data_IF_759365291355
#
_entry.id   IF_759365291355
#
_cell.length_a   1.000
_cell.length_b   1.000
_cell.length_c   1.000
_cell.angle_alpha   90.00
_cell.angle_beta   90.00
_cell.angle_gamma   90.00
#
_symmetry.space_group_name_H-M   'P 1'
#
loop_
_entity.id
_entity.type
_entity.pdbx_description
1 polymer ?
#
# COMPACT_ATOMS: atom_id res chain seq x y z
N UNK A 1 19.78 -3.67 23.87
CA UNK A 1 20.65 -3.65 23.24
C UNK A 1 20.68 -4.97 22.29
N UNK A 2 19.91 -5.51 22.29
CA UNK A 2 19.83 -6.76 21.28
C UNK A 2 19.06 -6.79 20.00
N UNK A 3 17.94 -5.47 20.25
CA UNK A 3 16.78 -4.83 19.29
C UNK A 3 17.84 -3.89 18.46
N UNK A 4 18.51 -3.00 19.10
CA UNK A 4 19.43 -2.34 18.35
C UNK A 4 20.33 -2.73 17.02
N UNK A 5 21.08 -3.71 17.86
CA UNK A 5 22.23 -4.85 16.98
C UNK A 5 21.54 -5.55 16.08
N UNK A 6 20.12 -6.11 15.98
CA UNK A 6 19.32 -6.73 15.33
C UNK A 6 18.90 -5.78 14.31
N UNK A 7 18.52 -4.39 14.49
CA UNK A 7 17.75 -3.39 13.49
C UNK A 7 19.29 -3.31 12.61
N UNK A 8 20.51 -2.70 13.19
CA UNK A 8 21.31 -2.53 12.54
C UNK A 8 21.93 -3.42 11.54
N UNK A 9 21.75 -4.81 11.92
CA UNK A 9 22.20 -5.88 11.20
C UNK A 9 21.40 -6.31 9.45
N UNK A 10 19.96 -6.34 10.40
CA UNK A 10 19.21 -6.44 9.13
C UNK A 10 19.02 -5.21 8.20
N UNK A 11 19.53 -4.26 8.44
CA UNK A 11 19.67 -2.87 7.74
C UNK A 11 20.92 -3.37 6.68
N UNK A 12 22.04 -3.56 7.43
CA UNK A 12 23.42 -3.31 7.00
C UNK A 12 23.17 -4.95 5.50
N UNK A 13 22.70 -6.02 6.09
CA UNK A 13 22.42 -7.16 5.28
C UNK A 13 21.70 -6.73 4.12
N UNK A 14 20.44 -6.31 4.52
CA UNK A 14 19.63 -5.47 3.33
C UNK A 14 20.15 -4.56 2.33
N UNK A 15 21.16 -3.69 2.96
CA UNK A 15 21.80 -3.16 2.26
C UNK A 15 22.65 -3.53 1.28
N UNK A 16 23.45 -4.43 1.95
CA UNK A 16 24.46 -5.20 0.76
C UNK A 16 23.84 -6.29 -0.42
N UNK A 17 23.57 -6.83 -0.11
CA UNK A 17 21.92 -7.66 -0.62
C UNK A 17 21.74 -7.05 -1.14
N UNK A 18 20.84 -5.87 -1.37
CA UNK A 18 19.66 -5.14 -2.60
C UNK A 18 20.32 -4.14 -3.15
N UNK A 19 21.50 -3.43 -2.99
CA UNK A 19 21.94 -2.24 -3.00
C UNK A 19 20.91 -0.90 -2.36
N UNK A 20 20.61 -1.34 -1.58
CA UNK A 20 19.80 -0.08 -0.89
C UNK A 20 19.23 -0.65 0.30
N UNK A 21 18.75 -0.09 1.87
CA UNK A 21 18.38 -0.37 2.85
C UNK A 21 16.77 -0.86 2.79
N UNK A 22 16.57 -2.19 2.92
CA UNK A 22 14.98 -2.15 2.91
C UNK A 22 14.44 -1.92 4.22
N UNK A 23 13.15 -1.20 4.44
CA UNK A 23 12.59 -0.51 5.97
C UNK A 23 11.89 -1.57 6.33
N UNK A 24 10.77 -2.51 5.65
CA UNK A 24 10.00 -3.37 6.13
C UNK A 24 10.84 -3.85 7.06
N UNK A 25 11.96 -4.82 6.32
CA UNK A 25 12.80 -5.50 6.93
C UNK A 25 13.51 -5.18 7.74
N UNK A 26 14.30 -4.03 8.02
CA UNK A 26 14.82 -3.08 9.18
C UNK A 26 14.17 -3.24 10.13
N UNK A 27 13.14 -3.09 10.06
CA UNK A 27 11.70 -3.28 11.21
C UNK A 27 11.55 -4.39 11.78
N UNK A 28 11.56 -5.22 10.93
CA UNK A 28 11.36 -7.16 11.23
C UNK A 28 12.77 -7.10 11.99
N UNK A 29 13.85 -6.46 12.00
CA UNK A 29 15.39 -6.77 12.72
C UNK A 29 14.80 -6.43 13.93
N UNK A 30 14.35 -5.25 14.21
CA UNK A 30 14.01 -4.25 15.26
C UNK A 30 13.01 -5.46 16.26
N UNK A 31 12.06 -6.30 15.53
CA UNK A 31 11.34 -7.14 16.20
C UNK A 31 11.87 -8.51 16.64
N UNK A 32 12.55 -8.83 15.47
CA UNK A 32 13.87 -10.19 15.62
C UNK A 32 14.73 -10.17 16.66
N UNK A 33 15.24 -8.88 17.42
CA UNK A 33 16.31 -8.44 18.50
C UNK A 33 15.34 -8.76 19.51
N UNK A 34 14.34 -8.43 19.67
CA UNK A 34 13.23 -8.07 20.77
C UNK A 34 13.08 -9.18 21.23
N UNK A 35 12.52 -9.88 20.37
CA UNK A 35 11.94 -11.57 20.24
C UNK A 35 13.02 -12.08 20.79
N UNK A 36 14.42 -12.40 20.31
CA UNK A 36 15.12 -13.32 20.77
C UNK A 36 15.90 -13.05 21.86
N UNK A 37 15.53 -12.03 22.64
CA UNK A 37 16.27 -11.75 23.99
C UNK A 37 15.48 -12.11 24.93
N UNK A 38 13.77 -11.97 24.65
CA UNK A 38 13.08 -12.38 25.15
C UNK A 38 13.28 -13.26 26.62
N UNK A 39 13.58 -14.57 26.20
CA UNK A 39 13.74 -15.67 26.76
C UNK A 39 14.98 -15.37 27.80
N UNK A 40 16.10 -14.99 27.35
CA UNK A 40 17.33 -14.16 28.06
C UNK A 40 17.56 -13.10 28.80
N UNK A 41 16.37 -11.98 28.76
CA UNK A 41 16.45 -10.76 29.19
C UNK A 41 16.92 -10.80 30.32
N UNK A 42 16.70 -11.24 31.29
CA UNK A 42 16.96 -11.39 32.76
C UNK A 42 18.18 -12.30 33.44
N UNK A 43 18.96 -12.83 32.22
CA UNK A 43 20.04 -13.84 32.12
C UNK A 43 21.26 -13.44 31.63
N UNK A 44 21.30 -12.69 30.43
CA UNK A 44 22.45 -12.36 29.71
C UNK A 44 23.04 -11.04 30.05
N UNK A 45 24.07 -11.35 29.39
CA UNK A 45 24.59 -9.83 29.91
C UNK A 45 24.37 -8.77 29.19
N UNK A 46 24.90 -7.04 29.26
CA UNK A 46 24.13 -6.66 27.98
C UNK A 46 25.57 -6.87 26.22
N UNK A 47 26.64 -6.99 26.51
CA UNK A 47 27.46 -8.06 25.11
C UNK A 47 26.94 -9.06 24.46
N UNK A 48 26.03 -9.89 25.67
CA UNK A 48 25.53 -11.35 25.28
C UNK A 48 24.40 -10.86 24.69
N UNK A 49 23.50 -9.96 25.28
CA UNK A 49 22.31 -9.39 24.49
C UNK A 49 23.08 -8.44 22.86
N UNK A 50 23.53 -7.94 22.62
CA UNK A 50 24.01 -7.47 21.79
C UNK A 50 24.58 -8.52 20.30
N UNK A 51 25.52 -9.66 21.18
CA UNK A 51 25.77 -10.73 20.09
C UNK A 51 24.45 -11.28 19.82
N UNK A 52 23.36 -11.72 20.31
CA UNK A 52 22.06 -12.66 19.85
C UNK A 52 21.54 -11.09 19.29
N UNK A 53 21.20 -10.01 19.34
CA UNK A 53 20.81 -9.18 18.17
C UNK A 53 21.53 -9.17 16.93
N UNK A 54 22.78 -9.61 16.74
CA UNK A 54 23.60 -9.61 15.22
C UNK A 54 23.12 -11.13 14.97
N UNK A 55 23.00 -11.85 15.76
CA UNK A 55 22.61 -13.32 15.38
C UNK A 55 20.87 -12.83 14.52
N UNK A 56 20.30 -12.99 15.42
CA UNK A 56 18.65 -12.51 15.16
C UNK A 56 18.11 -12.00 13.83
N UNK A 57 19.43 -10.61 13.36
CA UNK A 57 19.72 -9.99 12.26
C UNK A 57 19.73 -11.03 11.17
N UNK A 58 20.55 -11.96 11.27
CA UNK A 58 20.64 -12.91 10.42
C UNK A 58 19.73 -13.54 9.92
N UNK A 59 19.18 -14.01 11.51
CA UNK A 59 18.11 -15.16 11.50
C UNK A 59 16.67 -14.58 10.61
N UNK A 60 16.32 -13.44 11.13
CA UNK A 60 15.04 -13.04 10.58
C UNK A 60 15.36 -12.52 8.72
N UNK A 61 16.24 -11.96 8.38
CA UNK A 61 16.41 -11.79 6.90
C UNK A 61 16.33 -13.10 6.08
N UNK A 62 17.32 -14.04 6.69
CA UNK A 62 17.65 -15.21 5.78
C UNK A 62 16.02 -15.93 6.24
N UNK A 63 15.38 -16.31 7.75
CA UNK A 63 14.36 -16.95 7.77
C UNK A 63 13.03 -16.63 7.05
N UNK A 64 12.68 -15.41 7.24
CA UNK A 64 11.45 -15.17 5.88
C UNK A 64 12.25 -15.73 4.41
N UNK A 65 13.03 -15.31 4.23
CA UNK A 65 13.67 -15.61 2.35
C UNK A 65 13.59 -16.93 2.69
N UNK A 66 14.14 -17.78 3.50
CA UNK A 66 13.88 -19.13 3.28
C UNK A 66 12.02 -19.63 3.29
N UNK A 67 11.49 -19.13 4.22
CA UNK A 67 10.01 -19.05 4.29
C UNK A 67 8.99 -18.64 3.16
N UNK A 68 9.47 -17.66 2.81
CA UNK A 68 8.81 -17.42 1.42
C UNK A 68 8.88 -18.09 0.24
N UNK A 69 10.53 -17.92 0.14
CA UNK A 69 10.86 -18.02 -1.03
C UNK A 69 10.81 -19.30 -1.25
N UNK A 70 11.55 -20.38 -0.78
CA UNK A 70 12.02 -21.79 -0.43
C UNK A 70 10.92 -22.59 -0.19
N UNK A 71 10.42 -22.26 0.95
CA UNK A 71 8.88 -23.11 1.78
C UNK A 71 7.36 -22.87 0.59
N UNK A 72 7.76 -21.65 0.27
CA UNK A 72 6.55 -20.63 -0.77
C UNK A 72 5.29 -21.36 0.32
N UNK A 73 5.30 -20.94 1.68
CA UNK A 73 4.27 -20.22 2.78
C UNK A 73 4.40 -19.13 2.72
N UNK A 74 3.59 -18.50 2.11
CA UNK A 74 2.76 -17.34 2.06
C UNK A 74 2.70 -16.54 3.63
N UNK A 75 3.70 -16.04 4.61
CA UNK A 75 3.59 -15.68 6.13
C UNK A 75 3.42 -13.86 5.97
N UNK A 76 2.55 -13.17 5.45
CA UNK A 76 2.30 -12.14 5.35
C UNK A 76 2.63 -11.21 6.22
N UNK A 77 2.42 -11.43 7.38
CA UNK A 77 3.25 -10.64 8.75
C UNK A 77 4.45 -10.99 9.11
N UNK A 78 5.29 -12.01 8.43
CA UNK A 78 6.78 -12.74 8.63
C UNK A 78 7.03 -12.93 10.12
N UNK A 79 5.31 -13.76 10.83
CA UNK A 79 5.50 -14.06 12.36
C UNK A 79 6.13 -15.61 12.50
N UNK A 80 6.27 -16.29 11.37
CA UNK A 80 6.98 -17.18 11.80
C UNK A 80 8.21 -17.07 11.78
N UNK A 81 9.00 -16.39 10.70
CA UNK A 81 10.23 -15.56 10.73
C UNK A 81 10.69 -15.06 11.81
N UNK A 82 9.90 -13.67 12.38
CA UNK A 82 10.25 -13.20 13.44
C UNK A 82 9.74 -14.13 14.68
N UNK A 83 9.13 -14.59 14.88
CA UNK A 83 9.00 -15.51 16.46
C UNK A 83 8.85 -16.78 16.10
N UNK A 84 8.65 -17.51 15.25
CA UNK A 84 8.99 -19.14 15.32
C UNK A 84 10.87 -19.03 14.95
N UNK A 85 11.57 -18.53 14.36
CA UNK A 85 13.06 -18.70 14.06
C UNK A 85 13.35 -18.06 14.86
N UNK A 86 13.32 -16.38 15.51
CA UNK A 86 14.17 -15.99 16.23
C UNK A 86 13.86 -16.19 17.68
N UNK A 87 12.73 -16.12 17.81
CA UNK A 87 11.89 -16.95 19.26
C UNK A 87 13.07 -18.54 19.39
N UNK A 88 12.82 -19.16 18.87
CA UNK A 88 13.50 -20.40 18.80
C UNK A 88 15.05 -20.09 18.95
N UNK A 89 15.44 -19.62 18.34
CA UNK A 89 17.23 -19.11 17.91
C UNK A 89 17.60 -18.43 19.31
N UNK A 90 16.69 -17.43 19.66
CA UNK A 90 17.21 -16.68 21.25
C UNK A 90 17.04 -17.48 22.27
N UNK A 91 15.90 -18.55 22.27
CA UNK A 91 15.43 -19.53 23.40
C UNK A 91 17.03 -20.20 23.52
N UNK A 92 17.31 -20.62 22.31
CA UNK A 92 18.70 -21.49 22.05
C UNK A 92 20.28 -20.54 22.96
N UNK A 93 20.05 -19.19 22.53
CA UNK A 93 21.26 -18.34 23.10
C UNK A 93 21.14 -18.57 24.46
N UNK A 94 19.68 -18.80 25.09
CA UNK A 94 20.20 -18.61 26.47
C UNK A 94 20.90 -19.62 27.29
N UNK A 95 20.90 -20.57 26.44
CA UNK A 95 21.82 -22.04 26.98
C UNK A 95 23.13 -21.77 26.63
N UNK A 96 23.59 -21.12 25.93
CA UNK A 96 24.92 -20.40 25.32
C UNK A 96 25.84 -19.10 26.30
N UNK A 97 24.71 -17.96 26.11
CA UNK A 97 24.89 -16.97 26.65
C UNK A 97 24.48 -16.54 28.77
N UNK A 98 24.17 -17.28 29.12
CA UNK A 98 22.95 -17.31 30.33
C UNK A 98 24.16 -17.22 31.35
N UNK A 99 24.55 -16.04 32.18
CA UNK A 99 25.67 -15.39 33.01
C UNK A 99 24.82 -15.44 34.15
N UNK A 100 25.12 -15.92 35.54
CA UNK A 100 24.91 -15.51 36.77
C UNK A 100 26.15 -15.11 37.72
N UNK A 101 25.79 -14.16 38.17
CA UNK A 101 26.98 -13.49 39.16
C UNK A 101 26.98 -14.34 40.64
N UNK A 102 28.20 -15.19 40.57
CA UNK A 102 28.02 -16.03 42.37
C UNK A 102 27.84 -15.16 43.31
N UNK A 103 28.54 -14.24 43.37
CA UNK A 103 27.98 -13.08 44.55
C UNK A 103 26.83 -12.21 44.74
N UNK A 104 25.92 -12.06 43.85
CA UNK A 104 24.10 -11.36 43.73
C UNK A 104 23.05 -12.19 43.50
N UNK A 105 23.91 -13.59 42.55
CA UNK A 105 22.85 -14.69 42.02
C UNK A 105 23.05 -15.97 42.63
N UNK A 106 23.11 -15.89 43.93
CA UNK A 106 23.60 -16.91 44.60
C UNK A 106 22.17 -17.97 44.49
N UNK A 107 21.15 -17.37 45.13
CA UNK A 107 20.02 -18.34 45.22
C UNK A 107 19.36 -18.77 43.71
N UNK A 108 20.18 -18.25 42.46
CA UNK A 108 19.21 -18.75 40.90
C UNK A 108 20.15 -19.66 40.88
N UNK A 109 21.33 -19.99 41.03
CA UNK A 109 22.37 -20.89 40.77
C UNK A 109 21.64 -22.10 41.90
N UNK A 110 21.37 -21.85 42.88
CA UNK A 110 20.36 -23.38 43.38
C UNK A 110 19.48 -23.79 43.34
N UNK A 111 18.53 -23.18 42.29
CA UNK A 111 17.24 -23.22 41.46
C UNK A 111 17.76 -23.99 40.40
N UNK A 112 18.49 -24.50 40.08
CA UNK A 112 19.13 -25.34 38.70
C UNK A 112 19.43 -24.59 37.80
N UNK A 113 19.40 -23.38 37.92
CA UNK A 113 19.66 -22.01 36.51
C UNK A 113 21.37 -22.30 36.14
N UNK A 114 21.44 -22.66 35.18
CA UNK A 114 23.00 -23.07 34.91
C UNK A 114 23.33 -22.19 34.21
N UNK A 115 24.78 -21.64 34.03
CA UNK A 115 25.65 -21.28 33.54
C UNK A 115 25.41 -21.30 32.07
N UNK A 116 25.61 -20.56 31.09
CA UNK A 116 25.43 -20.97 29.36
C UNK A 116 27.14 -21.60 29.31
N UNK A 117 27.32 -22.17 28.21
CA UNK A 117 28.31 -22.53 27.68
C UNK A 117 29.33 -22.10 27.63
N UNK A 118 29.27 -20.74 27.00
CA UNK A 118 30.76 -19.40 27.07
C UNK A 118 31.62 -18.86 28.69
N UNK A 119 29.94 -19.55 29.65
CA UNK A 119 30.76 -19.21 30.90
C UNK A 119 30.98 -20.50 31.61
N UNK A 120 31.20 -21.53 30.95
CA UNK A 120 31.68 -22.43 31.42
C UNK A 120 30.53 -23.62 32.04
N UNK A 121 29.14 -23.13 31.94
CA UNK A 121 28.39 -24.50 32.73
C UNK A 121 28.20 -25.63 31.70
N UNK A 122 28.93 -25.93 30.78
CA UNK A 122 28.37 -27.11 30.17
C UNK A 122 27.22 -27.23 29.16
N UNK A 123 27.16 -28.22 28.32
CA UNK A 123 25.73 -28.23 27.55
C UNK A 123 24.79 -28.50 28.18
N UNK A 124 24.43 -28.97 29.51
CA UNK A 124 23.41 -29.27 30.13
C UNK A 124 22.36 -27.86 30.30
N UNK A 125 22.33 -26.73 30.19
CA UNK A 125 21.84 -25.64 29.53
C UNK A 125 20.94 -25.29 28.47
N UNK A 126 22.21 -25.54 27.54
CA UNK A 126 21.73 -25.96 26.07
C UNK A 126 21.02 -26.95 25.76
N UNK A 127 20.88 -28.14 26.44
CA UNK A 127 19.83 -29.20 26.00
C UNK A 127 19.16 -29.03 26.49
N UNK A 128 18.79 -28.44 27.65
CA UNK A 128 17.02 -27.69 28.32
C UNK A 128 16.50 -27.05 27.50
N UNK A 129 17.20 -26.07 27.20
CA UNK A 129 16.52 -25.27 26.11
C UNK A 129 16.24 -25.70 24.24
N UNK A 130 17.21 -26.57 24.18
CA UNK A 130 16.79 -27.27 23.04
C UNK A 130 15.51 -28.41 23.40
N UNK A 131 15.33 -28.84 24.27
CA UNK A 131 14.37 -29.93 24.99
C UNK A 131 13.12 -29.07 25.00
N UNK A 132 13.13 -27.58 25.33
CA UNK A 132 12.15 -27.17 25.49
C UNK A 132 11.40 -26.36 24.21
N UNK A 133 12.36 -25.65 23.74
CA UNK A 133 12.03 -25.33 21.97
C UNK A 133 11.23 -26.50 21.33
N UNK A 134 11.36 -27.60 21.05
CA UNK A 134 10.87 -28.92 21.01
C UNK A 134 9.44 -29.16 21.26
N UNK A 135 9.82 -28.99 22.99
CA UNK A 135 8.69 -29.08 23.29
C UNK A 135 7.20 -28.31 23.14
N UNK A 136 7.54 -27.22 22.78
CA UNK A 136 6.62 -25.88 22.63
C UNK A 136 6.46 -25.81 21.29
N UNK A 137 7.66 -26.57 20.05
CA UNK A 137 7.00 -26.43 18.59
C UNK A 137 6.50 -27.46 18.38
N UNK A 138 6.68 -28.99 19.18
CA UNK A 138 5.74 -30.26 18.89
C UNK A 138 4.29 -29.85 19.82
N UNK A 139 4.01 -29.13 20.68
CA UNK A 139 2.67 -28.40 21.67
C UNK A 139 1.76 -28.08 20.52
N UNK A 140 2.56 -27.06 19.93
CA UNK A 140 1.62 -26.11 19.21
C UNK A 140 1.19 -26.57 17.85
N UNK A 141 2.36 -27.06 17.34
CA UNK A 141 2.00 -28.05 15.82
C UNK A 141 0.84 -28.85 16.31
N UNK A 142 0.98 -29.42 17.20
CA UNK A 142 -0.68 -31.06 17.87
C UNK A 142 -1.54 -29.63 17.78
N UNK A 143 -1.79 -28.50 18.82
CA UNK A 143 -2.66 -28.10 19.49
C UNK A 143 -3.68 -27.24 18.31
N UNK A 144 -2.45 -26.52 17.59
CA UNK A 144 -3.35 -25.46 16.76
C UNK A 144 -3.68 -26.20 15.39
N UNK A 145 -2.95 -27.28 14.27
CA UNK A 145 -3.27 -28.17 13.46
C UNK A 145 -4.82 -29.01 13.97
N UNK A 146 -4.68 -29.60 15.17
CA UNK A 146 -6.45 -29.33 15.40
C UNK A 146 -7.35 -28.39 16.13
N UNK A 147 -6.90 -27.58 16.32
CA UNK A 147 -8.03 -26.51 16.32
C UNK A 147 -8.26 -26.00 15.16
N UNK A 148 -7.31 -25.34 14.24
CA UNK A 148 -7.50 -25.34 13.22
C UNK A 148 -8.55 -26.47 12.05
N UNK A 149 -7.93 -27.40 11.92
CA UNK A 149 -8.41 -28.55 11.40
C UNK A 149 -10.19 -28.54 11.74
N UNK A 150 -10.45 -28.44 12.86
CA UNK A 150 -12.34 -28.60 13.71
C UNK A 150 -12.88 -27.19 13.12
N UNK A 151 -11.94 -25.63 13.23
CA UNK A 151 -12.80 -25.04 12.41
C UNK A 151 -12.93 -24.78 11.31
N UNK A 152 -11.90 -25.47 10.22
CA UNK A 152 -12.08 -25.65 8.88
C UNK A 152 -13.09 -26.33 8.76
N UNK A 153 -13.55 -27.11 9.23
CA UNK A 153 -14.62 -28.57 9.21
C UNK A 153 -16.18 -28.25 9.66
N UNK A 154 -15.93 -27.01 10.42
CA UNK A 154 -16.95 -26.69 11.33
C UNK A 154 -17.79 -24.90 11.09
N UNK A 155 -16.53 -23.84 10.67
CA UNK A 155 -17.52 -22.55 9.82
C UNK A 155 -16.74 -21.87 9.13
N UNK A 156 -15.59 -22.64 8.47
CA UNK A 156 -14.48 -22.42 7.78
C UNK A 156 -13.57 -21.31 8.54
N UNK A 157 -12.25 -21.03 7.83
CA UNK A 157 -11.34 -20.33 8.25
C UNK A 157 -10.62 -19.15 6.97
N UNK A 158 -11.09 -19.32 5.76
CA UNK A 158 -10.39 -18.57 4.77
C UNK A 158 -12.18 -18.36 4.25
N UNK A 159 -12.11 -17.09 3.60
CA UNK A 159 -13.32 -16.58 2.93
C UNK A 159 -13.11 -16.95 1.62
N UNK A 160 -13.99 -16.87 0.97
CA UNK A 160 -14.66 -17.45 -0.67
C UNK A 160 -13.02 -16.69 -1.65
N UNK A 161 -13.21 -17.90 -2.61
CA UNK A 161 -11.80 -16.62 -3.61
C UNK A 161 -12.36 -15.31 -4.43
N UNK A 162 -13.89 -15.21 -4.45
CA UNK A 162 -14.20 -13.68 -4.73
C UNK A 162 -14.60 -12.76 -3.64
N UNK A 163 -14.61 -12.89 -2.37
CA UNK A 163 -14.32 -12.12 -1.26
C UNK A 163 -12.71 -11.70 -0.92
N UNK A 164 -12.02 -12.81 -1.57
CA UNK A 164 -10.31 -12.62 -1.48
C UNK A 164 -10.21 -11.62 -2.75
N UNK A 165 -10.95 -12.39 -3.46
CA UNK A 165 -10.07 -10.96 -5.05
C UNK A 165 -10.78 -10.12 -4.82
N UNK A 166 -11.77 -9.35 -4.04
CA UNK A 166 -12.91 -8.28 -3.86
C UNK A 166 -12.12 -7.28 -2.79
N UNK A 167 -11.61 -7.94 -1.79
CA UNK A 167 -11.11 -7.61 -0.92
C UNK A 167 -11.78 -7.40 0.96
N UNK A 168 -11.50 -7.75 1.93
CA UNK A 168 -12.18 -8.10 2.99
C UNK A 168 -12.64 -6.71 3.36
N UNK A 169 -12.59 -5.69 2.79
CA UNK A 169 -13.25 -4.51 3.61
C UNK A 169 -14.67 -3.98 3.47
N UNK A 170 -14.89 -4.59 2.26
CA UNK A 170 -16.41 -4.88 1.85
C UNK A 170 -17.21 -5.57 2.30
N UNK A 171 -16.53 -6.60 2.19
CA UNK A 171 -17.57 -7.92 2.62
C UNK A 171 -17.57 -8.11 4.06
N UNK A 172 -16.19 -8.19 4.94
CA UNK A 172 -15.92 -8.60 6.00
C UNK A 172 -16.62 -6.94 7.29
N UNK A 173 -15.81 -5.91 6.52
CA UNK A 173 -16.29 -4.79 7.49
C UNK A 173 -17.50 -3.22 6.53
N UNK A 174 -17.98 -3.88 5.77
CA UNK A 174 -18.94 -2.90 5.31
C UNK A 174 -18.04 -1.06 4.74
N UNK A 175 -17.04 -1.29 4.69
CA UNK A 175 -16.65 -0.48 3.62
C UNK A 175 -16.03 -0.77 2.34
N UNK A 176 -16.16 0.57 1.84
CA UNK A 176 -16.30 0.85 0.52
C UNK A 176 -14.54 0.54 0.07
N UNK A 177 -13.60 1.21 1.18
CA UNK A 177 -12.23 1.05 1.18
C UNK A 177 -11.90 1.37 2.32
N UNK A 178 -10.63 0.91 3.44
CA UNK A 178 -10.20 1.08 4.26
C UNK A 178 -9.05 2.67 3.98
N UNK A 179 -9.23 3.16 2.44
CA UNK A 179 -8.27 3.85 2.22
C UNK A 179 -9.36 4.77 1.66
N UNK A 180 -9.77 6.55 2.03
CA UNK A 180 -10.80 7.02 2.02
C UNK A 180 -10.50 7.60 0.63
N UNK A 181 -9.15 7.86 -0.14
CA UNK A 181 -8.41 8.22 -1.54
C UNK A 181 -7.73 7.49 -2.35
N UNK A 182 -7.71 5.89 -2.13
CA UNK A 182 -6.62 5.17 -3.08
C UNK A 182 -7.29 4.18 -4.00
N UNK A 183 -8.39 4.61 -3.79
CA UNK A 183 -9.28 3.74 -4.94
C UNK A 183 -9.82 4.19 -6.23
N UNK A 184 -9.51 3.77 -7.50
CA UNK A 184 -10.28 4.04 -8.78
C UNK A 184 -11.54 3.60 -8.08
N UNK A 185 -12.66 4.69 -8.02
CA UNK A 185 -14.19 4.40 -7.78
C UNK A 185 -14.28 3.04 -9.18
N UNK A 186 -14.42 1.98 -8.75
CA UNK A 186 -14.85 0.60 -9.70
C UNK A 186 -16.07 1.06 -9.85
N UNK A 187 -16.82 1.82 -10.81
CA UNK A 187 -18.31 1.99 -10.62
C UNK A 187 -18.78 0.44 -10.70
N UNK A 188 -20.16 0.46 -9.48
CA UNK A 188 -20.52 -0.40 -9.90
C UNK A 188 -21.74 -0.87 -10.81
N UNK A 189 -21.30 -0.34 -12.00
CA UNK A 189 -21.91 -0.79 -13.30
C UNK A 189 -21.61 -2.43 -14.10
N UNK A 190 -20.77 -3.37 -13.15
CA UNK A 190 -20.55 -4.44 -13.77
C UNK A 190 -21.74 -5.16 -13.36
N UNK A 191 -22.58 -4.92 -12.31
CA UNK A 191 -23.85 -5.73 -12.49
C UNK A 191 -25.13 -4.98 -13.69
N UNK A 192 -25.02 -6.11 -14.66
CA UNK A 192 -25.85 -5.92 -15.82
C UNK A 192 -27.14 -6.62 -15.17
N UNK A 193 -27.97 -5.55 -14.28
CA UNK A 193 -29.87 -6.06 -13.98
C UNK A 193 -29.97 -7.02 -15.47
N UNK A 194 -30.79 -8.10 -15.47
CA UNK A 194 -30.86 -8.41 -16.18
C UNK A 194 -32.04 -7.38 -17.32
N UNK A 195 -31.65 -7.20 -18.27
CA UNK A 195 -32.55 -6.50 -19.30
C UNK A 195 -32.94 -7.44 -19.97
N UNK A 196 -34.37 -7.69 -19.86
CA UNK A 196 -35.10 -8.82 -20.59
C UNK A 196 -34.76 -7.86 -21.70
N UNK A 197 -34.91 -8.69 -23.02
CA UNK A 197 -35.04 -8.90 -24.45
C UNK A 197 -36.75 -7.40 -24.56
N UNK A 198 -36.61 -6.65 -24.52
CA UNK A 198 -37.74 -5.62 -25.08
C UNK A 198 -37.22 -5.60 -26.48
N UNK A 199 -38.38 -6.08 -27.79
CA UNK A 199 -38.16 -5.81 -28.68
C UNK A 199 -38.15 -4.29 -29.48
N UNK A 200 -37.09 -4.03 -29.88
CA UNK A 200 -37.40 -1.97 -30.85
C UNK A 200 -38.50 -2.18 -31.21
N UNK A 201 -39.60 -1.69 -30.68
CA UNK A 201 -40.65 -1.16 -31.54
C UNK A 201 -40.13 -0.44 -32.67
N UNK A 202 -40.55 -0.41 -34.02
CA UNK A 202 -40.57 0.08 -34.97
C UNK A 202 -41.04 1.46 -35.10
N UNK A 203 -40.56 2.84 -35.16
CA UNK A 203 -40.61 3.83 -34.95
C UNK A 203 -41.70 4.75 -35.84
N UNK A 204 -42.87 4.69 -34.92
CA UNK A 204 -43.78 5.23 -35.65
C UNK A 204 -43.20 6.79 -36.48
N UNK A 205 -43.56 6.64 -37.41
CA UNK A 205 -43.33 8.23 -38.06
C UNK A 205 -43.79 9.44 -37.81
N UNK A 206 -42.88 10.32 -36.97
CA UNK A 206 -43.25 11.84 -36.72
C UNK A 206 -43.93 12.18 -37.25
N UNK A 207 -45.93 12.36 -37.50
CA UNK A 207 -46.38 13.51 -38.35
C UNK A 207 -45.04 15.06 -37.95
N UNK A 208 -44.88 15.56 -38.67
CA UNK A 208 -43.87 16.91 -38.71
C UNK A 208 -45.11 17.98 -38.37
N UNK A 209 -45.85 18.82 -37.02
CA UNK A 209 -46.22 19.63 -36.83
C UNK A 209 -45.21 20.57 -37.23
N UNK A 210 -45.38 21.25 -38.04
CA UNK A 210 -44.80 22.42 -38.43
C UNK A 210 -45.59 23.48 -37.50
N UNK A 211 -44.82 24.21 -36.39
CA UNK A 211 -44.83 25.50 -35.70
C UNK A 211 -45.30 26.46 -36.91
N UNK A 212 -46.67 27.05 -36.32
CA UNK A 212 -46.64 28.18 -37.27
C UNK A 212 -45.62 29.52 -37.37
N UNK A 213 -45.70 30.17 -37.97
CA UNK A 213 -44.65 31.18 -38.29
C UNK A 213 -44.63 32.27 -37.79
N UNK A 214 -44.47 32.04 -36.11
CA UNK A 214 -44.41 33.08 -35.49
C UNK A 214 -43.68 32.25 -33.82
N UNK A 215 -43.24 31.38 -34.09
CA UNK A 215 -42.12 30.58 -32.79
C UNK A 215 -40.95 30.40 -33.55
N UNK A 216 -40.09 31.02 -33.61
CA UNK A 216 -38.92 30.88 -34.18
C UNK A 216 -37.83 31.01 -33.02
N UNK A 217 -37.61 29.56 -32.20
CA UNK A 217 -36.28 29.88 -31.07
C UNK A 217 -35.60 30.13 -31.56
N UNK A 218 -34.94 31.56 -31.15
CA UNK A 218 -33.78 31.77 -31.44
C UNK A 218 -32.27 30.88 -31.06
N UNK A 219 -31.51 30.63 -32.67
CA UNK A 219 -30.07 30.00 -32.46
C UNK A 219 -29.23 30.90 -31.56
N UNK A 220 -28.99 30.31 -30.83
CA UNK A 220 -28.19 31.08 -30.28
C UNK A 220 -26.93 31.96 -31.27
N UNK A 221 -26.57 32.72 -31.21
CA UNK A 221 -25.63 33.33 -31.95
C UNK A 221 -24.29 33.07 -31.86
N UNK A 222 -23.26 32.79 -32.26
CA UNK A 222 -21.65 33.09 -32.27
C UNK A 222 -20.65 31.92 -31.96
N UNK A 223 -20.13 31.23 -33.07
CA UNK A 223 -18.06 31.05 -32.59
C UNK A 223 -17.58 31.14 -31.82
N UNK A 224 -17.89 30.79 -30.70
CA UNK A 224 -17.00 30.93 -29.28
C UNK A 224 -16.40 29.31 -29.38
N UNK A 225 -15.52 28.55 -29.76
CA UNK A 225 -14.76 27.45 -29.43
C UNK A 225 -14.91 27.65 -27.90
N UNK A 226 -14.95 26.25 -27.67
CA UNK A 226 -15.06 25.79 -26.16
C UNK A 226 -14.15 24.41 -26.12
N UNK A 227 -13.05 24.60 -25.20
CA UNK A 227 -11.80 23.26 -25.08
C UNK A 227 -11.67 22.97 -23.95
N UNK A 228 -11.64 21.84 -23.94
CA UNK A 228 -11.14 21.37 -22.67
C UNK A 228 -9.86 21.29 -22.44
N UNK A 229 -9.11 20.98 -21.88
CA UNK A 229 -7.99 20.99 -21.36
C UNK A 229 -7.46 20.27 -19.98
N UNK A 230 -7.03 18.89 -20.21
CA UNK A 230 -6.64 17.76 -19.47
C UNK A 230 -4.99 18.42 -18.87
N UNK A 231 -4.89 17.96 -17.68
CA UNK A 231 -3.53 18.26 -17.17
C UNK A 231 -3.27 16.81 -16.44
N UNK A 232 -1.89 15.95 -16.73
CA UNK A 232 -1.38 15.06 -16.10
C UNK A 232 -0.04 15.75 -14.92
N UNK A 233 0.06 16.11 -13.93
CA UNK A 233 0.73 16.25 -13.22
C UNK A 233 1.24 15.38 -11.96
N UNK A 234 1.90 15.97 -11.25
CA UNK A 234 2.94 15.85 -9.74
C UNK A 234 1.87 16.21 -8.74
N UNK A 235 1.28 14.96 -7.92
CA UNK A 235 0.13 15.42 -6.83
C UNK A 235 0.59 17.24 -5.84
N UNK A 236 2.13 17.08 -5.80
CA UNK A 236 2.95 17.79 -4.92
C UNK A 236 2.85 19.59 -5.60
N UNK A 237 2.44 19.58 -6.52
CA UNK A 237 2.76 20.41 -7.34
C UNK A 237 0.84 21.22 -8.06
N UNK A 238 -0.12 20.39 -7.00
CA UNK A 238 -1.45 20.55 -7.60
C UNK A 238 -1.65 22.10 -6.95
N UNK A 239 -1.44 22.42 -5.46
CA UNK A 239 -1.42 24.07 -5.01
C UNK A 239 -1.06 25.07 -5.98
N UNK A 240 0.39 25.01 -6.34
CA UNK A 240 0.54 25.54 -6.87
C UNK A 240 0.15 26.06 -8.30
N UNK A 241 -0.12 24.74 -9.01
CA UNK A 241 -1.16 24.69 -10.29
C UNK A 241 -2.76 25.57 -9.88
N UNK A 242 -3.13 25.39 -8.72
CA UNK A 242 -4.49 25.29 -8.45
C UNK A 242 -4.32 26.88 -8.47
N UNK A 243 -3.61 27.85 -7.42
CA UNK A 243 -3.71 29.07 -7.47
C UNK A 243 -2.89 29.55 -8.83
N UNK A 244 -2.12 29.12 -9.34
CA UNK A 244 -2.01 29.82 -10.78
C UNK A 244 -3.07 30.04 -11.70
N UNK A 245 -3.67 28.95 -12.30
CA UNK A 245 -4.92 28.91 -12.81
C UNK A 245 -6.17 29.68 -12.09
N UNK A 246 -6.21 29.66 -10.95
CA UNK A 246 -7.14 30.87 -10.03
C UNK A 246 -7.35 32.00 -10.45
N UNK A 247 -5.86 32.68 -10.46
CA UNK A 247 -4.93 33.91 -11.05
C UNK A 247 -5.66 34.39 -12.06
N UNK A 248 -5.22 33.94 -12.93
CA UNK A 248 -6.55 33.89 -14.50
C UNK A 248 -7.54 33.68 -14.94
N UNK A 249 -8.59 33.73 -14.09
CA UNK A 249 -9.69 33.39 -13.75
C UNK A 249 -10.00 32.69 -14.26
N UNK A 250 -9.84 30.74 -13.67
CA UNK A 250 -10.73 29.58 -14.42
C UNK A 250 -11.41 29.58 -12.89
N UNK A 251 -12.54 29.48 -12.64
CA UNK A 251 -13.46 29.65 -11.13
C UNK A 251 -13.79 28.24 -11.50
N UNK A 252 -13.39 26.97 -12.16
CA UNK A 252 -13.95 25.54 -12.12
C UNK A 252 -12.60 24.30 -12.83
N UNK A 253 -12.21 23.42 -11.80
CA UNK A 253 -11.63 22.32 -12.40
C UNK A 253 -11.93 21.06 -11.76
N UNK A 254 -11.77 20.10 -12.43
CA UNK A 254 -12.26 18.74 -12.09
C UNK A 254 -11.09 18.14 -11.84
N UNK A 255 -10.62 17.44 -10.65
CA UNK A 255 -9.08 16.79 -10.13
C UNK A 255 -9.86 15.39 -10.21
N UNK A 256 -8.75 14.29 -10.32
CA UNK A 256 -8.86 13.05 -10.81
C UNK A 256 -7.82 12.29 -10.27
N UNK A 257 -7.30 11.29 -9.67
CA UNK A 257 -6.06 10.57 -9.49
C UNK A 257 -5.93 9.48 -10.27
N UNK A 258 -4.87 9.29 -10.98
CA UNK A 258 -4.60 8.83 -11.71
C UNK A 258 -3.34 7.82 -11.53
N UNK A 259 -3.08 6.64 -12.12
CA UNK A 259 -2.02 5.99 -11.92
C UNK A 259 -1.14 6.00 -13.56
N UNK A 260 -0.11 6.25 -13.71
CA UNK A 260 0.58 6.16 -15.51
C UNK A 260 1.92 6.06 -15.05
N UNK A 261 2.13 5.20 -15.84
CA UNK A 261 4.04 5.32 -16.47
C UNK A 261 4.13 5.71 -17.70
N UNK A 262 5.40 6.90 -17.74
CA UNK A 262 5.67 6.99 -19.35
C UNK A 262 6.11 6.31 -19.89
N UNK A 263 7.18 6.20 -21.18
CA UNK A 263 7.54 5.38 -21.67
C UNK A 263 8.93 4.89 -21.62
N UNK A 264 9.37 5.44 -20.44
CA UNK A 264 10.28 5.27 -19.29
C UNK A 264 9.65 4.00 -18.57
N UNK A 265 10.06 2.79 -18.88
CA UNK A 265 9.95 1.86 -17.78
C UNK A 265 10.36 2.13 -16.17
N UNK A 266 9.10 1.95 -15.48
CA UNK A 266 10.21 2.76 -14.14
C UNK A 266 10.76 1.53 -14.03
N UNK A 267 11.99 2.46 -12.59
CA UNK A 267 12.92 1.71 -11.95
C UNK A 267 12.27 0.77 -11.40
N UNK A 268 12.97 -0.68 -11.30
CA UNK A 268 12.86 -1.82 -10.61
C UNK A 268 13.00 -1.73 -9.53
N UNK A 269 12.02 -2.36 -8.16
CA UNK A 269 12.21 -1.96 -6.55
C UNK A 269 11.82 -3.12 -6.43
N UNK A 270 12.60 -3.53 -5.17
CA UNK A 270 12.87 -4.60 -4.51
C UNK A 270 11.93 -4.42 -3.48
N UNK A 271 10.61 -5.20 -2.85
CA UNK A 271 9.92 -5.27 -1.59
C UNK A 271 10.32 -6.96 -1.09
N UNK A 272 10.34 -6.97 -0.14
CA UNK A 272 10.99 -8.44 0.74
C UNK A 272 11.48 -9.50 -0.28
N UNK A 273 12.65 -8.63 -0.99
CA UNK A 273 13.79 -9.50 -2.02
C UNK A 273 13.16 -10.00 -2.84
N UNK A 274 11.78 -9.50 -3.31
CA UNK A 274 11.20 -9.89 -4.69
C UNK A 274 11.04 -8.70 -5.23
N UNK A 275 11.92 -8.86 -6.46
CA UNK A 275 11.92 -7.34 -7.84
C UNK A 275 10.67 -7.27 -7.82
N UNK A 276 10.29 -6.63 -7.77
CA UNK A 276 8.77 -5.51 -8.91
C UNK A 276 8.37 -4.97 -9.32
N UNK A 277 8.17 -5.46 -10.75
CA UNK A 277 8.25 -4.62 -11.96
C UNK A 277 6.99 -3.84 -12.51
N UNK A 278 7.01 -2.70 -12.75
CA UNK A 278 6.11 -1.80 -13.44
C UNK A 278 5.84 -0.89 -11.98
N UNK A 279 6.33 0.49 -11.75
CA UNK A 279 6.31 1.55 -11.01
C UNK A 279 5.29 2.64 -11.79
N UNK A 280 3.76 1.92 -11.41
CA UNK A 280 3.12 2.93 -12.02
C UNK A 280 2.72 3.79 -11.24
N UNK A 281 3.15 5.54 -11.61
CA UNK A 281 3.29 6.51 -10.61
C UNK A 281 2.26 6.85 -9.93
N UNK A 282 1.45 7.69 -9.00
CA UNK A 282 0.75 8.35 -8.87
C UNK A 282 0.57 10.04 -9.49
N UNK A 283 -0.53 10.11 -9.74
CA UNK A 283 -0.69 11.49 -11.05
C UNK A 283 -1.83 12.17 -10.71
N UNK A 284 -1.57 13.51 -10.30
CA UNK A 284 -2.69 14.26 -10.58
C UNK A 284 -3.62 14.38 -12.19
N UNK A 285 -4.90 14.05 -12.39
CA UNK A 285 -5.24 14.58 -13.94
C UNK A 285 -6.38 15.42 -13.58
N UNK A 286 -6.15 16.92 -13.84
CA UNK A 286 -6.73 18.16 -13.83
C UNK A 286 -7.26 18.34 -15.30
N UNK A 287 -8.74 17.80 -15.11
CA UNK A 287 -10.12 18.77 -16.09
C UNK A 287 -10.64 20.04 -16.29
N UNK A 288 -10.20 20.60 -17.28
CA UNK A 288 -10.77 22.74 -17.28
C UNK A 288 -11.26 22.39 -18.60
N UNK A 289 -11.87 23.38 -18.68
CA UNK A 289 -12.88 23.44 -19.77
C UNK A 289 -13.23 25.22 -19.47
N UNK A 290 -12.76 25.74 -21.26
CA UNK A 290 -12.33 26.80 -21.17
C UNK A 290 -13.14 27.34 -22.43
N UNK A 291 -13.79 28.94 -22.52
CA UNK A 291 -14.21 29.49 -23.51
C UNK A 291 -13.70 31.06 -23.42
N UNK A 292 -14.18 31.72 -22.67
CA UNK A 292 -13.33 32.93 -22.31
C UNK A 292 -12.24 33.10 -22.62
N UNK A 293 -11.49 32.53 -21.72
CA UNK A 293 -10.25 32.68 -21.47
C UNK A 293 -9.02 31.72 -22.52
N UNK A 294 -7.56 32.67 -23.15
CA UNK A 294 -7.42 31.96 -24.36
C UNK A 294 -6.48 30.69 -23.59
N UNK A 295 -6.49 29.46 -24.30
CA UNK A 295 -5.67 28.25 -24.30
C UNK A 295 -4.61 28.63 -23.78
N UNK A 296 -3.85 29.76 -24.98
CA UNK A 296 -2.71 29.92 -25.04
C UNK A 296 -2.01 29.90 -23.51
N UNK A 297 -2.69 31.26 -22.67
CA UNK A 297 -2.52 31.85 -21.23
C UNK A 297 -2.91 30.48 -20.55
N UNK A 298 -4.22 29.80 -20.21
CA UNK A 298 -3.99 28.71 -19.67
C UNK A 298 -2.41 27.62 -19.71
N UNK A 299 -2.42 27.21 -21.00
CA UNK A 299 -1.24 26.44 -21.04
C UNK A 299 0.26 27.33 -20.58
N UNK A 300 0.29 28.44 -20.78
CA UNK A 300 1.45 28.80 -20.27
C UNK A 300 1.67 29.10 -19.05
N UNK A 301 0.49 28.93 -18.34
CA UNK A 301 0.62 29.58 -16.71
C UNK A 301 0.50 28.16 -16.52
N UNK A 302 0.26 26.79 -16.93
CA UNK A 302 0.32 25.26 -16.25
C UNK A 302 1.55 25.33 -16.45
N UNK A 303 2.29 25.88 -17.72
CA UNK A 303 3.61 24.85 -17.71
C UNK A 303 4.60 25.78 -16.42
N UNK A 304 4.41 26.85 -16.35
CA UNK A 304 5.51 27.76 -15.34
C UNK A 304 4.91 27.21 -14.33
N UNK A 305 3.91 26.85 -13.92
CA UNK A 305 3.46 26.35 -12.17
C UNK A 305 3.83 24.48 -12.00
N UNK A 306 4.30 23.93 -13.19
CA UNK A 306 4.31 22.62 -12.91
C UNK A 306 5.41 22.48 -13.27
N UNK A 307 6.60 23.07 -14.39
CA UNK A 307 8.06 23.04 -14.47
C UNK A 307 9.38 22.86 -13.19
N UNK A 308 10.50 21.97 -13.27
CA UNK A 308 10.67 21.73 -12.27
C UNK A 308 12.03 21.36 -12.98
N UNK A 309 11.70 21.59 -14.82
CA UNK A 309 13.30 20.99 -15.33
C UNK A 309 13.59 18.68 -14.96
N UNK A 310 12.63 18.81 -14.14
CA UNK A 310 13.13 17.00 -13.62
C UNK A 310 11.96 16.21 -14.55
N UNK A 311 12.53 15.38 -14.34
CA UNK A 311 11.12 14.34 -15.34
C UNK A 311 10.20 13.80 -14.05
N UNK A 312 8.93 14.20 -14.67
CA UNK A 312 7.54 14.32 -14.24
C UNK A 312 6.70 15.43 -14.32
N UNK A 313 7.37 16.39 -14.28
CA UNK A 313 7.16 17.56 -14.26
C UNK A 313 5.17 17.83 -14.95
N UNK A 314 5.16 17.19 -16.23
CA UNK A 314 3.04 16.64 -16.58
C UNK A 314 3.35 16.72 -17.92
N UNK A 315 1.99 15.91 -18.37
CA UNK A 315 1.86 16.57 -19.90
C UNK A 315 0.35 17.03 -20.05
N UNK A 316 0.37 17.77 -21.03
CA UNK A 316 -1.09 18.54 -21.67
C UNK A 316 -1.85 18.42 -22.61
N UNK A 317 -2.99 17.77 -22.16
CA UNK A 317 -3.57 17.46 -23.74
C UNK A 317 -4.95 18.95 -23.84
N UNK A 318 -5.17 18.98 -25.22
CA UNK A 318 -6.36 19.92 -25.33
C UNK A 318 -6.84 19.03 -26.31
N UNK A 319 -8.78 19.30 -26.16
CA UNK A 319 -9.44 18.64 -26.90
C UNK A 319 -10.85 19.75 -27.48
N UNK A 320 -11.17 19.75 -28.12
CA UNK A 320 -12.39 20.03 -28.66
C UNK A 320 -13.92 19.58 -28.15
N UNK A 321 -14.23 20.64 -27.68
CA UNK A 321 -15.71 20.01 -26.89
C UNK A 321 -16.72 20.28 -27.76
N UNK A 322 -17.62 20.04 -28.43
CA UNK A 322 -19.00 20.14 -29.26
C UNK A 322 -19.92 20.83 -28.31
N UNK A 323 -20.49 20.67 -27.02
CA UNK A 323 -21.28 21.12 -26.65
C UNK A 323 -20.68 21.08 -25.31
N UNK A 324 -21.43 22.53 -24.22
CA UNK A 324 -21.63 21.85 -22.76
C UNK A 324 -23.17 21.81 -22.30
N UNK A 325 -23.46 21.83 -21.24
CA UNK A 325 -24.92 21.33 -21.37
C UNK A 325 -25.27 21.16 -19.73
N UNK A 326 -25.74 22.34 -19.26
CA UNK A 326 -25.72 22.55 -18.21
C UNK A 326 -27.13 21.81 -17.36
N UNK A 327 -27.14 21.01 -16.54
CA UNK A 327 -28.34 19.65 -16.40
C UNK A 327 -29.99 20.91 -15.83
N UNK A 328 -29.00 21.72 -14.70
CA UNK A 328 -30.21 22.21 -13.67
C UNK A 328 -30.97 22.94 -15.08
N UNK A 329 -30.43 23.73 -16.12
CA UNK A 329 -31.28 24.55 -16.64
C UNK A 329 -31.30 24.71 -18.05
N UNK A 330 -31.05 23.58 -18.72
CA UNK A 330 -31.12 23.23 -19.59
C UNK A 330 -30.08 24.23 -20.83
N UNK A 331 -29.52 24.81 -20.15
CA UNK A 331 -28.46 25.65 -21.22
C UNK A 331 -27.23 25.14 -21.49
N UNK A 332 -26.96 25.52 -23.11
CA UNK A 332 -25.98 24.84 -23.50
C UNK A 332 -25.01 26.06 -23.98
N UNK A 333 -23.54 25.39 -24.03
CA UNK A 333 -22.39 26.27 -25.19
C UNK A 333 -21.82 26.85 -23.64
N UNK A 334 -21.63 27.96 -24.62
CA UNK A 334 -20.92 29.09 -23.82
C UNK A 334 -21.86 29.18 -21.93
N UNK A 335 -23.06 29.31 -22.18
CA UNK A 335 -24.22 30.10 -21.42
C UNK A 335 -24.28 28.92 -19.97
N UNK A 336 -24.02 27.44 -20.38
CA UNK A 336 -24.22 26.77 -19.84
C UNK A 336 -22.47 26.57 -19.02
N UNK A 337 -21.51 27.26 -19.01
CA UNK A 337 -20.15 27.40 -18.30
C UNK A 337 -20.30 28.71 -17.62
N UNK A 338 -21.19 29.32 -17.80
CA UNK A 338 -21.39 31.19 -16.88
C UNK A 338 -21.97 30.38 -15.59
N UNK A 339 -21.71 30.72 -14.28
CA UNK A 339 -21.67 30.41 -13.00
C UNK A 339 -22.81 32.34 -12.78
N UNK A 340 -24.10 31.98 -12.98
CA UNK A 340 -24.74 32.83 -12.55
C UNK A 340 -24.04 34.01 -10.87
N UNK A 341 -23.17 34.78 -10.93
CA UNK A 341 -22.91 35.18 -9.96
C UNK A 341 -24.35 35.92 -9.44
N UNK A 342 -24.73 35.26 -8.17
CA UNK A 342 -26.09 36.16 -7.20
C UNK A 342 -25.52 36.68 -6.54
#
# INVERSE_FOLDING_TARGET
MAAVTATLTAMCITWIKYGKPDVSMTLNGSLAGLVAITAGCSTVTVTGAAVIGVIAGFTVVFGVEFIDQKLKVDDPVGAVGVHGCCGGVGTLLVGVFAYFDPYTDAEVLTRGAGLGLVYGGGFAQLIVQIIGVLAVAAWVSVTMTCMFQIIKHTIGLRVSRQEELEGLDSTEHGLFSAYADFTVARSDYDQEAPLGNVPVREAIPVELVTPDAGDAVPVAPTGVKITKIEILCNQGKFDALKTALFDIGITGMTCTNVMGCGEQRGASEYYRGVKMEVNIRPKLKVDIVVCKLPVSLVVSTAKQALYTGHIGDGKIFIYDVENVIKVRTGEEGYDALQDDVG
#
